data_IF_216153136577
#
_entry.id   IF_216153136577
#
_cell.length_a   1.000
_cell.length_b   1.000
_cell.length_c   1.000
_cell.angle_alpha   90.00
_cell.angle_beta   90.00
_cell.angle_gamma   90.00
#
_symmetry.space_group_name_H-M   'P 1'
#
loop_
_entity.id
_entity.type
_entity.pdbx_description
1 polymer ?
#
# COMPACT_ATOMS: atom_id res chain seq x y z
N UNK A 1 -9.88 2.16 -2.37
CA UNK A 1 -9.90 0.98 -1.36
C UNK A 1 -11.58 1.22 -1.45
N UNK A 2 -12.24 1.34 -0.09
CA UNK A 2 -13.56 0.50 0.49
C UNK A 2 -14.44 0.92 -0.58
N UNK A 3 -14.64 1.95 -1.79
CA UNK A 3 -15.51 1.89 -2.66
C UNK A 3 -15.77 0.92 -4.04
N UNK A 4 -13.88 0.59 -4.01
CA UNK A 4 -13.63 -0.18 -5.49
C UNK A 4 -13.61 -1.47 -4.83
N UNK A 5 -13.48 -2.03 -3.77
CA UNK A 5 -13.03 -3.13 -3.28
C UNK A 5 -15.13 -3.57 -2.71
N UNK A 6 -15.26 -2.66 -1.88
CA UNK A 6 -16.54 -3.32 -1.24
C UNK A 6 -17.88 -2.76 -2.21
N UNK A 7 -18.01 -1.57 -2.93
CA UNK A 7 -18.79 -1.42 -3.30
C UNK A 7 -19.46 0.11 -2.31
N UNK A 8 -19.06 0.39 -0.96
CA UNK A 8 -19.47 1.45 0.23
C UNK A 8 -18.56 2.45 -0.01
N UNK A 9 -19.07 3.48 -0.02
CA UNK A 9 -18.31 5.00 0.75
C UNK A 9 -18.46 4.64 2.16
N UNK A 10 -17.40 5.37 2.88
CA UNK A 10 -17.84 6.19 4.05
C UNK A 10 -18.28 7.08 3.74
N UNK A 11 -19.80 7.32 4.52
CA UNK A 11 -20.64 8.55 4.08
C UNK A 11 -20.56 9.51 5.47
N UNK A 12 -21.40 10.57 5.39
CA UNK A 12 -21.86 11.71 6.61
C UNK A 12 -22.34 11.12 7.85
N UNK A 13 -22.99 9.60 7.17
CA UNK A 13 -23.89 9.06 8.25
C UNK A 13 -22.74 8.14 9.17
N UNK A 14 -21.43 7.97 8.64
CA UNK A 14 -21.01 7.09 9.43
C UNK A 14 -19.64 7.71 10.97
N UNK A 15 -19.80 9.12 9.87
CA UNK A 15 -19.26 9.95 10.75
C UNK A 15 -17.66 10.35 10.30
N UNK A 16 -17.02 11.01 10.46
CA UNK A 16 -15.42 11.44 10.39
C UNK A 16 -14.56 10.83 11.35
N UNK A 17 -15.34 10.13 12.42
CA UNK A 17 -14.49 9.20 13.40
C UNK A 17 -14.59 8.27 13.15
N UNK A 18 -15.43 7.60 13.05
CA UNK A 18 -15.51 6.02 12.02
C UNK A 18 -14.73 5.56 10.95
N UNK A 19 -14.15 6.36 9.98
CA UNK A 19 -13.29 5.92 8.88
C UNK A 19 -11.92 6.06 9.58
N UNK A 20 -11.46 7.08 10.58
CA UNK A 20 -10.62 7.19 11.37
C UNK A 20 -10.15 6.62 12.54
N UNK A 21 -11.29 5.70 13.39
CA UNK A 21 -10.85 4.91 13.87
C UNK A 21 -10.88 3.58 13.38
N UNK A 22 -11.65 3.15 12.32
CA UNK A 22 -10.98 1.81 11.33
C UNK A 22 -9.51 1.84 10.69
N UNK A 23 -8.84 3.20 10.45
CA UNK A 23 -7.75 3.43 10.28
C UNK A 23 -6.81 3.13 11.52
N UNK A 24 -7.07 4.06 12.89
CA UNK A 24 -6.11 3.61 13.72
C UNK A 24 -6.16 2.11 14.06
N UNK A 25 -7.42 1.79 14.07
CA UNK A 25 -7.45 0.09 14.68
C UNK A 25 -6.97 -0.63 13.51
N UNK A 26 -6.47 -0.56 11.88
CA UNK A 26 -5.24 -1.25 11.30
C UNK A 26 -4.24 -1.26 11.77
N UNK A 27 -3.96 0.03 12.27
CA UNK A 27 -2.33 0.60 11.89
C UNK A 27 -2.07 -0.26 13.68
N UNK A 28 -3.32 -0.01 14.63
CA UNK A 28 -2.94 -0.42 15.50
C UNK A 28 -2.77 -2.21 16.18
N UNK A 29 -3.68 -2.90 15.51
CA UNK A 29 -3.73 -4.46 15.55
C UNK A 29 -2.30 -5.17 15.14
N UNK A 30 -1.38 -4.45 13.87
CA UNK A 30 -0.18 -5.29 14.05
C UNK A 30 0.37 -5.35 15.12
N UNK A 31 0.72 -5.07 16.15
CA UNK A 31 1.13 -4.81 17.47
C UNK A 31 1.01 -6.62 18.13
N UNK A 32 -0.30 -7.06 17.61
CA UNK A 32 -0.78 -8.24 17.61
C UNK A 32 0.40 -9.55 17.28
N UNK A 33 0.95 -9.49 16.23
CA UNK A 33 1.55 -10.26 15.18
C UNK A 33 2.88 -10.94 16.43
N UNK A 34 3.31 -10.43 17.21
CA UNK A 34 4.30 -11.06 18.09
C UNK A 34 3.45 -12.02 19.44
N UNK A 35 2.80 -11.25 20.25
CA UNK A 35 2.60 -11.98 21.28
C UNK A 35 0.96 -13.34 20.77
N UNK A 36 0.36 -13.36 19.44
CA UNK A 36 -0.40 -13.99 18.69
C UNK A 36 0.84 -15.33 18.73
N UNK A 37 1.89 -14.93 17.52
CA UNK A 37 3.06 -15.85 17.48
C UNK A 37 3.51 -16.67 18.62
N UNK A 38 3.87 -15.68 19.71
CA UNK A 38 4.41 -16.77 20.90
C UNK A 38 3.25 -17.54 22.03
N UNK A 39 2.37 -17.03 21.71
CA UNK A 39 0.93 -17.73 22.98
C UNK A 39 -0.99 -17.43 22.00
N UNK A 40 -0.53 -18.15 21.30
CA UNK A 40 -2.15 -18.40 20.07
C UNK A 40 -3.07 -18.70 21.02
N UNK A 41 -3.09 -19.37 22.31
CA UNK A 41 -4.35 -19.48 23.09
C UNK A 41 -4.70 -17.72 23.76
N UNK A 42 -4.10 -16.32 23.20
CA UNK A 42 -4.52 -15.33 23.68
C UNK A 42 -6.00 -15.19 22.50
N UNK A 43 -6.03 -15.21 21.31
CA UNK A 43 -6.44 -15.12 20.67
C UNK A 43 -7.60 -16.34 20.46
N UNK A 44 -7.62 -17.35 20.38
CA UNK A 44 -8.73 -18.26 20.60
C UNK A 44 -9.50 -18.51 22.12
N UNK A 45 -9.17 -18.14 22.71
CA UNK A 45 -10.05 -17.68 24.05
C UNK A 45 -10.29 -16.75 24.30
N UNK A 46 -10.07 -15.66 23.54
CA UNK A 46 -10.75 -14.13 23.76
C UNK A 46 -10.16 -13.17 25.04
N UNK A 47 -9.12 -14.19 25.73
CA UNK A 47 -8.11 -13.36 26.90
C UNK A 47 -7.09 -12.37 26.32
N UNK A 48 -6.42 -12.24 24.98
CA UNK A 48 -5.89 -10.96 24.67
C UNK A 48 -6.74 -10.04 24.55
N UNK A 49 -7.89 -9.45 24.39
CA UNK A 49 -8.76 -8.60 24.57
C UNK A 49 -9.12 -7.87 25.94
N UNK A 50 -8.76 -8.58 27.00
CA UNK A 50 -8.80 -8.48 28.43
C UNK A 50 -7.84 -7.94 29.15
N UNK A 51 -6.20 -8.22 28.37
CA UNK A 51 -5.18 -7.68 28.73
C UNK A 51 -5.29 -5.88 28.83
N UNK A 52 -4.42 -5.56 30.17
CA UNK A 52 -3.84 -4.45 29.95
C UNK A 52 -3.33 -3.69 29.07
N UNK A 53 -2.94 -2.70 28.65
CA UNK A 53 -1.28 -1.98 27.73
C UNK A 53 -2.04 -2.01 26.86
N UNK A 54 -0.76 -1.92 25.79
CA UNK A 54 -0.39 -2.07 24.48
C UNK A 54 -0.71 -2.98 23.79
N UNK A 55 -0.58 -4.68 24.23
CA UNK A 55 -1.06 -6.24 24.16
C UNK A 55 -2.50 -6.04 24.09
N UNK A 56 -3.19 -5.91 24.71
CA UNK A 56 -4.52 -5.87 24.63
C UNK A 56 -5.14 -4.58 23.85
N UNK A 57 -4.31 -3.79 24.00
CA UNK A 57 -5.21 -2.24 22.43
C UNK A 57 -4.85 -2.72 21.53
N UNK A 58 -3.79 -3.72 21.04
CA UNK A 58 -3.43 -4.37 19.58
C UNK A 58 -4.69 -5.76 19.72
N UNK A 59 -4.86 -6.60 20.21
CA UNK A 59 -6.44 -7.83 20.38
C UNK A 59 -7.05 -6.52 20.22
N UNK A 60 -8.10 -5.27 21.07
CA UNK A 60 -9.17 -4.84 20.59
C UNK A 60 -9.21 -4.13 19.46
N UNK A 61 -7.83 -3.67 18.90
CA UNK A 61 -8.00 -2.53 17.27
C UNK A 61 -8.07 -3.87 16.28
N UNK A 62 -7.65 -4.93 16.73
CA UNK A 62 -8.01 -5.93 15.58
C UNK A 62 -9.89 -6.50 15.89
N UNK A 63 -10.19 -6.47 16.76
CA UNK A 63 -11.58 -6.52 16.80
C UNK A 63 -12.53 -5.98 16.06
N UNK A 64 -12.09 -4.74 16.39
CA UNK A 64 -12.53 -3.63 15.64
C UNK A 64 -12.68 -3.61 14.34
N UNK A 65 -11.55 -3.61 14.24
CA UNK A 65 -11.61 -4.11 12.30
C UNK A 65 -11.53 -5.16 11.99
N UNK A 66 -12.00 -6.17 12.45
CA UNK A 66 -12.99 -7.43 12.21
C UNK A 66 -14.30 -7.41 11.75
N UNK A 67 -15.02 -6.86 13.10
CA UNK A 67 -16.08 -6.22 13.16
C UNK A 67 -16.43 -5.47 11.56
N UNK A 68 -15.69 -4.30 11.73
CA UNK A 68 -16.10 -3.55 10.64
C UNK A 68 -15.89 -4.46 9.02
N UNK A 69 -15.00 -4.85 8.74
CA UNK A 69 -14.60 -5.91 7.80
C UNK A 69 -15.50 -6.76 7.77
N UNK A 70 -16.25 -7.30 8.55
CA UNK A 70 -17.37 -8.27 8.32
C UNK A 70 -18.51 -7.12 7.90
N UNK A 71 -19.34 -6.18 8.49
CA UNK A 71 -20.11 -5.22 8.27
C UNK A 71 -20.49 -4.94 6.33
N UNK A 72 -18.84 -4.62 6.68
CA UNK A 72 -18.52 -4.01 4.42
C UNK A 72 -18.49 -5.32 3.70
N UNK A 73 -18.39 -6.45 4.29
CA UNK A 73 -18.50 -8.28 3.68
C UNK A 73 -20.06 -8.14 3.67
N UNK A 74 -20.84 -8.23 4.05
CA UNK A 74 -22.37 -8.52 4.80
C UNK A 74 -22.97 -7.62 3.89
N UNK A 75 -22.64 -6.36 3.51
CA UNK A 75 -23.32 -5.14 2.68
C UNK A 75 -23.16 -5.88 1.36
N UNK A 76 -21.72 -5.90 1.41
CA UNK A 76 -21.27 -6.22 0.00
C UNK A 76 -21.90 -7.66 -1.38
N UNK A 77 -21.44 -8.41 -0.13
CA UNK A 77 -22.88 -9.70 -0.54
C UNK A 77 -24.28 -9.03 -0.87
N UNK A 78 -24.47 -9.09 -0.24
CA UNK A 78 -26.17 -8.12 -0.41
C UNK A 78 -26.88 -7.56 -1.62
N UNK A 79 -26.01 -6.05 -2.08
CA UNK A 79 -26.30 -5.24 -2.38
C UNK A 79 -25.06 -4.81 -3.94
N UNK A 80 -24.18 -6.05 -4.09
CA UNK A 80 -23.14 -5.82 -4.96
C UNK A 80 -22.33 -6.74 -5.47
N UNK A 81 -22.28 -7.81 -5.01
CA UNK A 81 -21.48 -9.24 -5.40
C UNK A 81 -21.67 -9.57 -6.64
N UNK A 82 -22.74 -9.57 -7.53
CA UNK A 82 -23.11 -10.10 -8.97
C UNK A 82 -22.51 -9.24 -9.55
N UNK A 83 -22.05 -8.26 -9.39
CA UNK A 83 -21.45 -6.77 -10.04
C UNK A 83 -20.08 -7.41 -10.02
N UNK A 84 -19.43 -7.77 -11.44
CA UNK A 84 -17.68 -8.31 -11.41
C UNK A 84 -17.36 -6.89 -11.37
N UNK A 85 -17.53 -5.96 -11.60
CA UNK A 85 -16.27 -4.49 -11.84
C UNK A 85 -15.93 -4.30 -10.45
N UNK A 86 -16.01 -4.73 -8.76
CA UNK A 86 -15.68 -5.12 -7.90
C UNK A 86 -14.71 -5.63 -7.86
N UNK A 87 -13.52 -5.39 -6.96
CA UNK A 87 -12.55 -6.37 -6.46
C UNK A 87 -12.70 -7.53 -5.48
N UNK A 88 -13.70 -7.43 -5.44
CA UNK A 88 -14.06 -8.57 -4.05
C UNK A 88 -15.19 -9.36 -5.13
N UNK A 89 -15.87 -9.41 -5.60
CA UNK A 89 -16.52 -9.97 -7.05
C UNK A 89 -15.72 -11.34 -6.94
N UNK A 90 -15.08 -11.22 -8.18
CA UNK A 90 -14.24 -12.96 -8.14
C UNK A 90 -13.67 -13.64 -7.42
N UNK A 91 -13.03 -12.92 -5.91
CA UNK A 91 -13.07 -13.91 -4.81
C UNK A 91 -14.54 -14.08 -3.71
N UNK A 92 -15.53 -13.23 -4.06
CA UNK A 92 -17.01 -13.65 -3.11
C UNK A 92 -17.09 -14.60 -4.00
N UNK A 93 -18.27 -14.98 -5.43
CA UNK A 93 -18.41 -15.50 -6.39
C UNK A 93 -17.46 -16.81 -7.04
N UNK A 94 -16.47 -16.58 -6.74
CA UNK A 94 -15.21 -17.77 -7.88
C UNK A 94 -15.14 -18.84 -6.85
N UNK A 95 -15.08 -19.87 -7.69
CA UNK A 95 -14.28 -21.65 -7.10
C UNK A 95 -12.45 -21.31 -7.15
N UNK A 96 -12.77 -21.46 -5.62
CA UNK A 96 -10.63 -21.18 -5.27
C UNK A 96 -10.46 -22.71 -6.07
N UNK A 97 -9.61 -22.83 -7.09
CA UNK A 97 -8.95 -23.82 -7.48
C UNK A 97 -8.22 -24.31 -7.28
N UNK A 98 -7.73 -24.47 -5.50
CA UNK A 98 -6.66 -25.52 -4.94
C UNK A 98 -7.52 -25.97 -3.95
N UNK A 99 -8.83 -24.92 -3.39
CA UNK A 99 -10.06 -25.77 -2.70
C UNK A 99 -10.64 -26.55 -3.20
N UNK A 100 -11.68 -26.22 -4.58
CA UNK A 100 -12.32 -26.65 -5.34
C UNK A 100 -13.83 -26.29 -4.87
N UNK A 101 -13.63 -25.85 -4.16
CA UNK A 101 -15.05 -25.06 -3.29
C UNK A 101 -14.55 -23.28 -3.38
N UNK A 102 -16.10 -22.45 -3.22
CA UNK A 102 -16.19 -20.96 -2.92
C UNK A 102 -15.22 -21.07 -1.55
N UNK A 103 -14.51 -19.76 -1.31
CA UNK A 103 -14.36 -19.55 0.07
C UNK A 103 -15.72 -18.89 1.18
N UNK A 104 -15.12 -19.88 2.50
CA UNK A 104 -16.54 -19.67 3.17
C UNK A 104 -16.56 -18.17 3.79
N UNK A 105 -17.50 -17.72 4.85
CA UNK A 105 -18.05 -16.42 4.53
C UNK A 105 -16.63 -16.12 5.48
N UNK A 106 -15.93 -16.72 6.48
CA UNK A 106 -14.67 -16.26 7.37
C UNK A 106 -14.22 -16.14 6.65
N UNK A 107 -13.21 -17.04 5.60
CA UNK A 107 -12.48 -16.77 4.90
C UNK A 107 -12.57 -15.54 3.63
N UNK A 108 -13.68 -15.12 3.05
CA UNK A 108 -13.85 -13.86 2.81
C UNK A 108 -13.67 -12.98 3.47
N UNK A 109 -14.09 -13.02 4.97
CA UNK A 109 -13.91 -11.59 5.82
C UNK A 109 -12.39 -11.43 5.76
N UNK A 110 -11.82 -12.28 6.38
CA UNK A 110 -9.99 -12.59 5.98
C UNK A 110 -9.34 -11.88 5.04
N UNK A 111 -9.48 -12.53 3.44
CA UNK A 111 -9.39 -11.75 2.57
C UNK A 111 -9.69 -10.35 2.07
N UNK A 112 -11.05 -10.43 2.97
CA UNK A 112 -11.21 -8.44 2.40
C UNK A 112 -10.47 -7.52 3.86
N UNK A 113 -10.21 -8.22 5.05
CA UNK A 113 -9.41 -7.68 5.73
C UNK A 113 -8.20 -7.08 5.14
N UNK A 114 -7.49 -8.19 4.76
CA UNK A 114 -6.37 -8.06 3.69
C UNK A 114 -6.67 -6.74 2.84
N UNK A 115 -7.36 -6.75 2.16
CA UNK A 115 -7.59 -5.52 1.07
C UNK A 115 -7.79 -3.80 1.21
N UNK A 116 -8.33 -4.02 3.16
CA UNK A 116 -8.36 -2.72 3.43
C UNK A 116 -7.18 -2.40 3.93
N UNK A 117 -6.16 -3.49 4.18
CA UNK A 117 -4.72 -3.12 5.69
C UNK A 117 -3.68 -2.76 3.89
N UNK A 118 -3.83 -3.95 2.98
CA UNK A 118 -2.69 -3.34 2.23
C UNK A 118 -2.81 -2.12 1.08
N UNK A 119 -4.20 -1.32 1.39
CA UNK A 119 -4.84 -0.48 0.15
C UNK A 119 -4.81 1.05 0.56
N UNK A 120 -4.74 0.72 2.18
CA UNK A 120 -5.06 2.26 3.13
C UNK A 120 -3.60 3.28 3.45
N UNK A 121 -2.86 2.50 3.72
CA UNK A 121 -1.85 3.04 4.50
C UNK A 121 -0.67 3.10 3.55
N UNK A 122 -0.38 2.31 2.67
CA UNK A 122 0.55 2.71 1.56
C UNK A 122 0.41 3.28 0.31
N UNK A 123 -1.00 3.52 0.05
CA UNK A 123 -1.32 4.61 -1.03
C UNK A 123 -0.88 5.75 -0.66
N UNK A 124 -1.81 6.19 0.56
CA UNK A 124 -1.71 6.96 0.93
C UNK A 124 -0.94 8.02 1.16
N UNK A 125 0.13 7.08 1.39
CA UNK A 125 1.66 8.04 2.32
C UNK A 125 2.33 7.53 0.47
N UNK A 126 2.69 6.72 -0.23
CA UNK A 126 3.20 7.46 -1.32
C UNK A 126 2.98 8.46 -2.22
N UNK A 127 1.30 8.39 -1.98
CA UNK A 127 0.62 9.51 -2.69
C UNK A 127 0.60 10.57 -2.14
N UNK A 128 0.90 10.90 -0.78
CA UNK A 128 1.57 12.42 0.10
C UNK A 128 2.96 12.74 -0.53
N UNK A 129 4.00 11.53 -0.72
CA UNK A 129 4.91 12.00 -0.53
C UNK A 129 5.30 12.47 -2.37
N UNK A 130 4.36 11.84 -3.24
CA UNK A 130 4.03 12.30 -4.53
C UNK A 130 3.49 13.76 -4.66
N UNK A 131 2.82 13.67 -4.47
CA UNK A 131 1.92 15.52 -4.65
C UNK A 131 3.04 16.18 -3.42
N UNK A 132 3.70 15.78 -2.84
CA UNK A 132 4.46 17.10 -2.31
C UNK A 132 5.50 17.18 -3.41
N UNK A 133 6.19 16.26 -3.44
CA UNK A 133 7.40 16.57 -4.93
C UNK A 133 7.06 17.42 -5.91
N UNK A 134 6.00 17.04 -6.84
CA UNK A 134 5.66 17.27 -7.95
C UNK A 134 5.09 18.77 -7.41
N UNK A 135 4.50 19.30 -6.63
CA UNK A 135 4.01 20.70 -6.17
C UNK A 135 5.28 21.90 -5.77
N UNK A 136 6.20 21.54 -5.78
CA UNK A 136 7.28 22.24 -4.87
C UNK A 136 8.34 22.89 -6.52
N UNK A 137 7.93 24.55 -6.48
CA UNK A 137 8.34 25.12 -7.54
C UNK A 137 9.02 24.62 -8.54
N UNK A 138 10.09 24.10 -8.28
CA UNK A 138 11.38 23.53 -9.10
C UNK A 138 10.77 22.48 -9.97
N UNK A 139 9.42 21.81 -9.26
CA UNK A 139 8.76 20.37 -10.07
C UNK A 139 7.77 20.96 -11.07
N UNK A 140 7.19 22.27 -11.02
CA UNK A 140 5.90 22.46 -11.75
C UNK A 140 5.70 22.15 -13.76
N UNK A 141 7.13 22.25 -14.26
CA UNK A 141 7.73 21.86 -15.43
C UNK A 141 7.55 20.29 -15.69
N UNK A 142 8.04 19.92 -14.53
CA UNK A 142 7.40 18.08 -14.29
C UNK A 142 6.27 17.40 -14.20
N UNK A 143 5.75 18.41 -13.41
CA UNK A 143 3.72 18.18 -13.29
C UNK A 143 2.97 18.60 -14.48
N UNK A 144 3.83 19.38 -15.97
CA UNK A 144 2.76 19.50 -16.68
C UNK A 144 3.43 18.40 -17.85
N UNK A 145 4.70 17.93 -17.85
CA UNK A 145 5.38 16.91 -19.19
C UNK A 145 4.29 15.72 -18.56
N UNK A 146 4.37 15.43 -17.16
CA UNK A 146 3.59 14.19 -16.29
C UNK A 146 2.22 14.01 -16.99
N UNK A 147 1.96 15.01 -17.49
CA UNK A 147 -0.01 14.79 -17.97
C UNK A 147 0.30 14.59 -19.09
N UNK A 148 0.87 15.09 -20.12
CA UNK A 148 1.18 14.40 -21.74
C UNK A 148 1.53 13.17 -21.54
N UNK A 149 2.87 12.71 -20.85
CA UNK A 149 3.00 11.24 -21.08
C UNK A 149 2.24 9.97 -20.90
N UNK A 150 0.70 10.46 -19.70
CA UNK A 150 0.05 9.27 -19.36
C UNK A 150 -1.00 8.96 -20.39
N UNK A 151 -0.73 10.03 -21.52
CA UNK A 151 -1.88 9.80 -22.37
C UNK A 151 -1.10 8.41 -23.96
N UNK A 152 -0.23 8.42 -24.00
CA UNK A 152 0.06 7.17 -25.01
C UNK A 152 1.13 6.28 -24.97
N UNK A 153 0.78 5.05 -23.65
CA UNK A 153 1.48 3.87 -23.83
C UNK A 153 0.78 2.46 -24.09
N UNK A 154 1.34 1.55 -24.58
CA UNK A 154 0.77 -0.11 -24.11
C UNK A 154 1.99 -1.28 -23.64
N UNK A 155 2.20 -2.67 -23.35
CA UNK A 155 2.48 -3.66 -22.12
C UNK A 155 3.23 -4.92 -22.44
N UNK A 156 4.32 -5.38 -21.84
CA UNK A 156 4.93 -6.58 -21.14
C UNK A 156 5.17 -7.76 -21.91
N UNK A 157 6.81 -8.71 -21.20
CA UNK A 157 7.26 -10.02 -21.10
C UNK A 157 8.33 -9.96 -20.43
N UNK A 158 8.08 -11.48 -19.66
CA UNK A 158 9.40 -11.54 -18.26
C UNK A 158 9.88 -13.02 -18.40
N UNK A 159 9.66 -14.02 -19.50
CA UNK A 159 9.91 -15.58 -19.25
C UNK A 159 11.37 -16.02 -18.87
N UNK A 160 11.98 -15.30 -18.94
CA UNK A 160 13.47 -15.88 -19.61
C UNK A 160 14.55 -16.33 -17.87
N UNK A 161 14.42 -16.23 -16.83
CA UNK A 161 15.31 -16.09 -16.11
C UNK A 161 15.33 -17.23 -15.23
N UNK A 162 14.10 -18.08 -15.33
CA UNK A 162 13.55 -19.18 -14.39
C UNK A 162 14.44 -21.16 -14.48
N UNK A 163 15.32 -20.60 -15.45
CA UNK A 163 16.30 -22.20 -15.98
C UNK A 163 17.98 -22.29 -15.61
N UNK A 164 18.21 -21.47 -14.20
CA UNK A 164 19.64 -21.69 -14.33
C UNK A 164 19.99 -22.82 -12.39
N UNK A 165 20.48 -24.11 -13.35
CA UNK A 165 20.84 -24.72 -12.02
C UNK A 165 21.97 -24.44 -10.93
N UNK A 166 22.67 -23.10 -10.61
CA UNK A 166 23.34 -22.96 -9.74
C UNK A 166 22.79 -22.51 -8.47
N UNK A 167 21.67 -22.24 -8.57
CA UNK A 167 20.60 -21.83 -7.69
C UNK A 167 19.65 -22.59 -7.02
N UNK A 168 20.05 -24.25 -6.23
CA UNK A 168 18.98 -25.15 -5.60
C UNK A 168 19.20 -24.79 -4.32
N UNK A 169 18.46 -24.25 -3.46
CA UNK A 169 17.70 -23.74 -2.31
C UNK A 169 17.22 -24.73 -1.46
N UNK A 170 17.68 -25.50 -0.10
CA UNK A 170 17.38 -26.96 -0.06
C UNK A 170 15.74 -26.40 0.17
N UNK A 171 14.73 -27.29 0.58
CA UNK A 171 13.37 -27.29 0.95
C UNK A 171 13.08 -26.67 2.42
N UNK A 172 12.36 -25.76 2.49
CA UNK A 172 12.06 -25.01 4.24
C UNK A 172 13.48 -23.47 4.12
N UNK A 173 14.03 -23.19 3.34
CA UNK A 173 15.18 -22.33 3.58
C UNK A 173 14.34 -20.96 3.63
N UNK A 174 14.12 -20.24 4.59
CA UNK A 174 13.51 -18.87 4.39
C UNK A 174 14.40 -17.72 4.13
N UNK A 175 14.26 -17.12 2.93
CA UNK A 175 14.75 -16.54 1.76
C UNK A 175 14.22 -15.37 1.94
N UNK A 176 14.67 -14.03 2.38
CA UNK A 176 14.10 -12.55 2.57
C UNK A 176 14.91 -12.00 1.57
N UNK A 177 13.88 -10.67 1.01
CA UNK A 177 14.56 -9.91 0.30
C UNK A 177 14.59 -8.17 0.65
N UNK A 178 15.22 -7.50 1.03
CA UNK A 178 15.36 -6.48 1.11
C UNK A 178 15.52 -5.09 0.42
N UNK A 179 14.40 -4.53 -0.13
CA UNK A 179 13.98 -3.74 -1.22
C UNK A 179 14.81 -2.22 -0.59
N UNK A 180 14.95 -1.86 0.48
CA UNK A 180 16.14 -0.80 0.71
C UNK A 180 17.07 -0.82 0.28
N UNK A 181 17.59 -2.29 0.81
CA UNK A 181 19.07 -2.04 0.09
C UNK A 181 19.30 -2.31 -1.19
N UNK A 182 18.66 -3.44 -2.03
CA UNK A 182 19.05 -3.49 -3.60
C UNK A 182 18.33 -2.45 -4.22
N UNK A 183 17.19 -1.54 -3.49
CA UNK A 183 16.95 -0.27 -4.50
C UNK A 183 17.97 0.89 -3.97
N UNK A 184 18.98 0.86 -3.23
CA UNK A 184 20.04 1.34 -3.00
C UNK A 184 21.84 1.22 -3.43
N UNK A 185 21.53 -0.22 -4.61
CA UNK A 185 23.20 -0.82 -4.78
C UNK A 185 23.47 0.41 -5.76
N UNK A 186 24.84 1.35 -5.94
CA UNK A 186 24.84 1.90 -6.14
C UNK A 186 25.79 1.66 -7.91
N UNK A 187 25.66 0.49 -7.94
CA UNK A 187 26.09 -0.59 -9.13
C UNK A 187 24.86 -0.21 -10.10
N UNK A 188 23.52 -0.46 -9.55
CA UNK A 188 22.64 -0.35 -9.99
C UNK A 188 21.93 1.10 -10.09
N UNK A 189 21.91 1.51 -9.07
CA UNK A 189 21.27 2.85 -8.79
C UNK A 189 22.05 4.04 -8.29
N UNK A 190 22.74 4.63 -9.28
CA UNK A 190 24.07 5.47 -9.33
C UNK A 190 23.68 6.75 -8.36
N UNK A 191 24.27 7.10 -7.62
CA UNK A 191 23.57 8.05 -6.20
C UNK A 191 22.70 7.75 -5.88
N UNK A 192 22.30 6.79 -5.14
CA UNK A 192 20.96 6.25 -4.89
C UNK A 192 20.34 7.07 -3.34
N UNK A 193 21.04 7.85 -3.09
CA UNK A 193 20.24 8.36 -1.95
C UNK A 193 19.63 10.23 -2.22
N UNK A 194 20.10 10.48 -3.23
CA UNK A 194 19.63 11.25 -3.87
C UNK A 194 18.08 11.18 -5.01
N UNK A 195 17.14 12.23 -5.02
CA UNK A 195 16.19 12.18 -5.54
C UNK A 195 16.02 12.61 -6.84
N UNK A 196 16.43 11.63 -7.57
CA UNK A 196 17.09 12.20 -9.04
C UNK A 196 16.00 11.50 -9.99
N UNK A 197 14.70 11.73 -10.19
CA UNK A 197 13.64 11.35 -11.35
C UNK A 197 14.61 10.98 -12.48
N UNK A 198 15.32 12.51 -12.76
CA UNK A 198 15.81 12.43 -14.71
C UNK A 198 16.90 11.18 -14.64
N UNK A 199 17.34 10.32 -13.91
CA UNK A 199 17.57 9.11 -14.46
C UNK A 199 16.92 8.05 -14.67
N UNK A 200 15.37 8.19 -14.61
CA UNK A 200 14.84 7.69 -15.55
C UNK A 200 13.96 7.75 -16.72
N UNK A 201 14.46 8.95 -17.09
CA UNK A 201 13.79 9.56 -18.10
C UNK A 201 14.75 9.63 -19.89
N UNK A 202 15.67 8.42 -19.48
CA UNK A 202 16.95 8.41 -20.59
C UNK A 202 17.25 6.72 -20.88
N UNK A 203 16.13 6.55 -22.12
CA UNK A 203 16.54 5.13 -22.10
C UNK A 203 17.76 4.69 -22.38
N UNK A 204 18.77 3.82 -21.76
CA UNK A 204 19.76 3.24 -21.57
C UNK A 204 19.94 1.89 -21.14
N UNK A 205 21.34 1.76 -20.93
CA UNK A 205 21.30 0.13 -20.20
C UNK A 205 21.62 0.46 -18.92
N UNK A 206 21.71 1.55 -18.29
CA UNK A 206 21.62 1.98 -17.29
C UNK A 206 19.95 1.95 -16.50
N UNK A 207 19.19 2.66 -17.30
CA UNK A 207 17.70 3.15 -16.82
C UNK A 207 17.22 1.42 -17.09
N UNK A 208 17.22 0.60 -17.96
CA UNK A 208 16.65 -0.76 -18.12
C UNK A 208 17.38 -1.42 -17.30
N UNK A 209 18.54 -1.47 -16.45
CA UNK A 209 18.97 -2.03 -15.52
C UNK A 209 18.49 -1.42 -13.53
N UNK A 210 17.95 -0.47 -13.68
CA UNK A 210 17.38 0.48 -12.67
C UNK A 210 16.02 -0.06 -12.68
N UNK A 211 15.15 -0.29 -14.11
CA UNK A 211 13.59 -0.90 -13.82
C UNK A 211 13.42 -1.93 -13.64
N UNK A 212 14.47 -2.93 -14.42
CA UNK A 212 14.37 -4.33 -14.01
C UNK A 212 14.58 -4.53 -12.56
N UNK A 213 15.48 -3.90 -12.14
CA UNK A 213 15.89 -4.17 -10.13
C UNK A 213 15.09 -3.27 -9.70
N UNK A 214 14.28 -2.23 -9.68
CA UNK A 214 12.99 -1.76 -8.61
C UNK A 214 11.72 -2.59 -8.69
N UNK A 215 11.75 -2.82 -7.65
CA UNK A 215 10.86 -4.15 -7.04
C UNK A 215 9.91 -3.36 -5.96
N UNK A 216 9.27 -2.31 -5.91
CA UNK A 216 8.62 -2.01 -4.82
C UNK A 216 7.48 -2.52 -4.09
N UNK A 217 6.60 -3.27 -5.23
CA UNK A 217 5.74 -4.62 -5.27
C UNK A 217 5.87 -5.56 -5.59
N UNK A 218 7.69 -5.97 -4.91
CA UNK A 218 8.22 -7.24 -5.37
C UNK A 218 7.96 -7.60 -6.65
N UNK A 219 8.19 -9.16 -7.11
CA UNK A 219 8.14 -9.42 -8.46
C UNK A 219 7.80 -10.91 -8.13
N UNK A 220 7.13 -11.87 -9.29
CA UNK A 220 6.78 -13.06 -9.13
C UNK A 220 5.19 -13.25 -8.41
N UNK A 221 5.05 -14.23 -8.42
CA UNK A 221 3.89 -15.01 -7.72
C UNK A 221 3.59 -14.60 -6.34
N UNK A 222 3.83 -13.75 -5.34
CA UNK A 222 3.67 -13.40 -4.44
C UNK A 222 4.39 -11.13 -4.42
N UNK A 223 4.19 -11.28 -5.77
CA UNK A 223 4.11 -9.30 -5.59
C UNK A 223 2.89 -9.23 -5.37
N UNK A 224 2.97 -7.67 -4.85
CA UNK A 224 1.32 -7.24 -4.78
C UNK A 224 0.38 -6.89 -5.51
N UNK A 225 -0.71 -7.79 -5.31
CA UNK A 225 -1.87 -8.02 -6.06
C UNK A 225 -2.33 -6.50 -6.17
N UNK A 226 -2.30 -5.44 -5.03
CA UNK A 226 -2.87 -3.93 -5.46
C UNK A 226 -1.96 -3.31 -6.09
N UNK A 227 -0.67 -3.84 -7.09
CA UNK A 227 0.63 -2.82 -7.62
C UNK A 227 -0.45 -2.10 -8.53
N UNK A 228 -1.57 -2.39 -9.43
CA UNK A 228 -1.90 -1.56 -10.45
C UNK A 228 -2.86 -0.54 -10.03
N UNK A 229 -3.43 -0.75 -9.12
CA UNK A 229 -4.40 0.14 -8.20
C UNK A 229 -3.59 1.13 -7.61
N UNK A 230 -2.55 0.51 -7.17
CA UNK A 230 -1.74 1.64 -6.05
C UNK A 230 -1.07 2.81 -7.22
N UNK A 231 -0.84 2.01 -8.50
CA UNK A 231 -0.28 2.96 -9.32
C UNK A 231 -1.36 3.83 -10.09
N UNK A 232 -2.62 3.21 -10.65
CA UNK A 232 -3.50 4.48 -10.59
C UNK A 232 -3.77 5.46 -9.44
N UNK A 233 -4.39 4.95 -8.10
CA UNK A 233 -4.55 5.57 -7.29
C UNK A 233 -3.43 7.24 -7.30
N UNK A 234 -2.30 7.04 -7.08
CA UNK A 234 -1.04 7.93 -7.39
C UNK A 234 -1.05 8.38 -8.74
N UNK A 235 -0.96 7.88 -9.92
CA UNK A 235 -1.14 8.65 -10.90
C UNK A 235 -2.17 9.02 -11.40
N UNK A 236 -3.38 9.04 -10.35
CA UNK A 236 -4.85 10.07 -10.76
C UNK A 236 -4.47 11.20 -9.56
N UNK A 237 -4.06 10.92 -8.55
CA UNK A 237 -4.21 12.17 -7.23
C UNK A 237 -2.83 13.01 -7.57
N UNK A 238 -1.88 12.49 -8.14
CA UNK A 238 -0.64 13.08 -8.54
C UNK A 238 -0.68 13.65 -9.99
N UNK A 239 -1.23 13.39 -10.92
CA UNK A 239 -1.76 13.88 -12.18
C UNK A 239 -2.93 15.39 -11.69
N UNK A 240 -3.85 15.03 -10.64
CA UNK A 240 -4.61 15.97 -10.01
C UNK A 240 -4.54 17.38 -9.27
N UNK A 241 -3.13 17.29 -8.50
CA UNK A 241 -2.57 18.10 -7.55
C UNK A 241 -1.99 19.72 -8.50
N UNK A 242 -0.82 18.97 -9.39
CA UNK A 242 -1.05 18.36 -10.22
C UNK A 242 -1.62 19.53 -11.28
N UNK A 243 -2.94 19.14 -12.31
CA UNK A 243 -3.68 20.43 -13.21
C UNK A 243 -4.18 21.14 -12.08
N UNK A 244 -4.21 21.11 -10.76
CA UNK A 244 -4.98 22.73 -9.80
C UNK A 244 -4.05 23.49 -9.61
N UNK A 245 -2.72 23.92 -10.14
CA UNK A 245 -2.13 25.35 -10.33
C UNK A 245 -1.91 25.59 -8.67
N UNK A 246 -1.94 24.19 -7.67
CA UNK A 246 -1.13 24.67 -6.83
C UNK A 246 0.42 24.55 -6.30
N UNK A 247 0.45 25.32 -5.58
CA UNK A 247 2.24 25.32 -5.25
C UNK A 247 2.39 25.19 -3.51
N UNK A 248 3.28 23.98 -3.47
CA UNK A 248 3.11 23.77 -2.46
C UNK A 248 4.50 23.72 -1.68
N UNK A 249 4.75 24.69 -0.57
CA UNK A 249 5.78 24.91 -0.03
C UNK A 249 6.26 24.03 1.52
N UNK A 250 7.32 23.96 2.08
CA UNK A 250 7.20 23.86 3.20
C UNK A 250 6.43 24.56 4.32
N UNK A 251 5.56 24.07 5.28
CA UNK A 251 5.06 25.14 6.38
C UNK A 251 6.39 25.56 7.13
N UNK A 252 6.15 26.86 7.68
CA UNK A 252 7.39 27.27 8.66
C UNK A 252 7.53 26.59 9.85
N UNK A 253 6.67 26.06 10.57
CA UNK A 253 6.49 25.19 11.90
C UNK A 253 7.02 23.28 11.18
N UNK A 254 7.45 23.39 10.16
CA UNK A 254 8.29 22.08 9.71
C UNK A 254 9.40 21.60 10.06
N UNK A 255 10.07 20.54 10.79
CA UNK A 255 11.30 20.50 11.03
C UNK A 255 11.70 19.20 10.44
N UNK A 256 13.55 19.59 9.73
CA UNK A 256 13.98 18.50 9.47
C UNK A 256 13.79 16.67 9.85
N UNK A 257 14.27 17.03 11.33
CA UNK A 257 13.67 15.86 11.83
C UNK A 257 12.59 14.56 11.63
N UNK A 258 11.43 15.47 11.27
CA UNK A 258 10.05 15.03 11.23
C UNK A 258 9.74 14.02 9.82
N UNK A 259 10.68 14.59 9.01
CA UNK A 259 10.70 13.26 7.39
C UNK A 259 12.02 12.62 8.07
N UNK A 260 13.08 12.53 8.85
CA UNK A 260 13.62 11.20 8.94
C UNK A 260 12.76 10.26 8.87
N UNK A 261 13.74 9.18 8.15
CA UNK A 261 12.48 7.77 7.89
C UNK A 261 12.80 6.58 9.14
N UNK A 262 11.63 6.43 9.77
CA UNK A 262 11.94 5.75 11.13
C UNK A 262 11.29 3.62 10.38
N UNK A 263 12.11 2.93 11.01
CA UNK A 263 11.65 1.43 10.45
C UNK A 263 10.54 1.50 11.26
N UNK A 264 9.27 0.58 10.42
CA UNK A 264 7.89 0.09 10.78
C UNK A 264 7.18 -1.05 9.88
N UNK A 265 6.26 -1.37 10.18
CA UNK A 265 5.96 -2.22 9.22
C UNK A 265 5.87 -1.79 7.90
N UNK A 266 5.73 -0.57 7.53
CA UNK A 266 5.92 0.24 6.52
C UNK A 266 6.77 1.43 6.74
N UNK A 267 7.57 2.34 5.83
CA UNK A 267 8.96 2.97 6.19
C UNK A 267 7.78 4.09 6.45
N UNK A 268 7.95 5.08 7.47
CA UNK A 268 7.16 6.45 7.65
C UNK A 268 8.04 7.48 8.15
N UNK A 269 7.42 8.61 8.17
CA UNK A 269 8.44 9.97 8.80
C UNK A 269 8.16 9.84 10.13
N UNK A 270 9.27 10.33 10.83
CA UNK A 270 9.24 10.12 12.15
C UNK A 270 8.43 10.87 13.09
N UNK A 271 8.07 12.14 12.45
CA UNK A 271 7.02 13.03 12.74
C UNK A 271 5.47 13.09 12.73
N UNK A 272 5.02 12.01 11.52
CA UNK A 272 4.04 11.75 11.63
C UNK A 272 3.19 12.84 11.16
N UNK A 273 3.96 14.13 10.39
CA UNK A 273 2.81 14.72 9.68
C UNK A 273 3.94 15.49 8.68
N UNK A 274 2.97 15.84 8.06
CA UNK A 274 3.65 17.07 6.86
C UNK A 274 2.78 18.12 6.64
N UNK A 275 3.74 19.48 6.76
CA UNK A 275 2.86 20.78 7.03
C UNK A 275 3.61 21.34 5.91
N UNK A 276 2.24 21.56 4.97
CA UNK A 276 2.63 22.64 4.05
C UNK A 276 1.95 23.88 3.52
N UNK A 277 2.10 25.01 3.14
CA UNK A 277 2.05 25.87 2.56
C UNK A 277 1.61 26.09 1.07
N UNK A 278 0.61 25.87 1.27
CA UNK A 278 -0.47 25.53 0.00
C UNK A 278 -0.60 27.36 -0.83
N UNK A 279 -0.33 27.62 -2.17
CA UNK A 279 -0.56 29.29 -2.76
C UNK A 279 -1.68 28.45 -4.20
N UNK A 280 -1.78 29.16 -4.71
CA UNK A 280 -2.71 29.44 -5.87
C UNK A 280 -2.04 30.41 -7.04
N UNK A 281 -1.56 29.65 -8.03
CA UNK A 281 -1.00 30.78 -9.00
C UNK A 281 -2.41 31.11 -9.53
#
# INVERSE_FOLDING_TARGET
MCQAAFAKKFDKADGPEGSLELLRSLEGSALRFLPQSLFPFLGSTGLGIKLPGFIGDAYRCHQIWEQQSRKMVDHFLEKSSADDKYLLSPVATGIDTFLDRRLSHEELIEEAMGYMFAGSGTTSSTLTYLLYAISLPENLDIQERLREAVQKLPADDVTTIRQDPYYRLPAGTIVGMQNWMHHRDPVVFPNPDQFLPDRWLVPNASSHAMESSLTPFSIGRRNCIGQNLAWEELYIAVGAIMRAGLKLCLGPEMQPWEMEIVDRFNIAPKGQRLMLHVTRD
#
